data_IF_399442847230
#
_entry.id   IF_399442847230
#
_cell.length_a   1.000
_cell.length_b   1.000
_cell.length_c   1.000
_cell.angle_alpha   90.00
_cell.angle_beta   90.00
_cell.angle_gamma   90.00
#
_symmetry.space_group_name_H-M   'P 1'
#
loop_
_entity.id
_entity.type
_entity.pdbx_description
1 polymer ?
#
# COMPACT_ATOMS: atom_id res chain seq x y z
N UNK A 1 14.56 -19.91 38.92
CA UNK A 1 15.83 -19.34 38.85
C UNK A 1 16.34 -19.15 37.09
N UNK A 2 16.32 -18.34 36.48
CA UNK A 2 17.14 -17.69 35.06
C UNK A 2 17.02 -18.75 34.46
N UNK A 3 16.12 -18.40 33.51
CA UNK A 3 16.60 -17.19 32.57
C UNK A 3 17.50 -17.71 31.70
N UNK A 4 17.17 -17.51 30.41
CA UNK A 4 17.90 -16.55 29.21
C UNK A 4 18.08 -17.20 27.82
N UNK A 5 17.53 -17.00 27.06
CA UNK A 5 17.39 -17.56 25.61
C UNK A 5 18.50 -16.81 24.86
N UNK A 6 19.55 -17.02 24.19
CA UNK A 6 20.75 -16.55 23.31
C UNK A 6 20.49 -16.90 22.15
N UNK A 7 20.73 -15.60 21.15
CA UNK A 7 20.31 -15.59 19.70
C UNK A 7 21.28 -17.00 18.55
N UNK A 8 20.52 -17.13 18.02
CA UNK A 8 21.04 -18.44 16.87
C UNK A 8 21.33 -17.17 15.37
N UNK A 9 22.86 -16.80 14.90
CA UNK A 9 23.16 -16.52 14.11
C UNK A 9 23.09 -17.07 12.86
N UNK A 10 21.92 -16.73 11.73
CA UNK A 10 21.32 -17.17 10.70
C UNK A 10 22.50 -17.37 9.48
N UNK A 11 23.81 -17.37 8.88
CA UNK A 11 24.60 -17.66 7.98
C UNK A 11 23.61 -18.18 6.49
N UNK A 12 24.37 -16.52 5.74
CA UNK A 12 23.79 -17.19 4.28
C UNK A 12 24.85 -18.32 3.42
N UNK A 13 23.81 -19.09 2.53
CA UNK A 13 24.18 -20.23 1.77
C UNK A 13 25.04 -20.15 0.83
N UNK A 14 24.91 -18.89 0.34
CA UNK A 14 25.33 -19.15 -1.00
C UNK A 14 26.96 -18.17 -1.07
N UNK A 15 27.50 -17.40 0.40
CA UNK A 15 28.75 -17.04 0.56
C UNK A 15 29.06 -16.66 1.72
N UNK A 16 28.38 -17.94 2.78
CA UNK A 16 29.05 -18.13 3.81
C UNK A 16 28.81 -17.28 5.10
N UNK A 17 28.88 -15.57 4.55
CA UNK A 17 29.00 -14.28 5.48
C UNK A 17 27.62 -14.21 6.20
N UNK A 18 28.16 -13.82 7.26
CA UNK A 18 27.27 -13.90 8.74
C UNK A 18 26.31 -12.38 8.39
N UNK A 19 24.92 -12.44 8.21
CA UNK A 19 24.12 -11.62 8.52
C UNK A 19 23.79 -10.73 9.54
N UNK A 20 24.25 -10.09 10.28
CA UNK A 20 23.43 -9.27 11.25
C UNK A 20 22.54 -7.81 11.20
N UNK A 21 21.29 -8.58 11.59
CA UNK A 21 20.10 -7.87 11.83
C UNK A 21 20.29 -6.63 12.50
N UNK A 22 20.28 -5.51 12.32
CA UNK A 22 20.39 -4.50 13.50
C UNK A 22 19.10 -4.17 13.71
N UNK A 23 18.72 -4.34 15.45
CA UNK A 23 17.89 -3.79 15.83
C UNK A 23 17.23 -2.11 15.99
N UNK A 24 16.46 -2.09 16.16
CA UNK A 24 16.03 -0.59 16.40
C UNK A 24 16.27 -0.25 17.76
N UNK A 25 16.15 1.24 17.97
CA UNK A 25 15.92 1.83 19.05
C UNK A 25 17.80 2.47 19.96
N UNK A 26 18.10 3.87 20.39
CA UNK A 26 18.46 4.89 21.07
C UNK A 26 20.25 4.72 20.50
N UNK A 27 20.49 6.03 20.29
CA UNK A 27 20.19 7.17 21.65
C UNK A 27 22.36 7.39 21.48
N UNK A 28 22.19 8.46 21.10
CA UNK A 28 22.87 10.18 22.20
C UNK A 28 24.06 10.05 22.64
N UNK A 29 24.88 11.13 21.92
CA UNK A 29 25.74 12.08 22.14
C UNK A 29 27.44 11.11 23.10
N UNK A 30 28.39 11.85 22.61
CA UNK A 30 29.22 11.49 23.43
C UNK A 30 30.30 12.97 22.31
N UNK A 31 30.88 14.11 22.85
CA UNK A 31 31.18 14.97 23.01
C UNK A 31 32.87 14.71 22.19
N UNK A 32 33.31 15.86 21.79
CA UNK A 32 35.29 16.38 22.32
C UNK A 32 36.21 15.30 21.90
N UNK A 33 36.76 16.16 20.92
CA UNK A 33 38.27 16.38 20.93
C UNK A 33 39.00 17.23 20.41
N UNK A 34 39.23 18.00 21.24
CA UNK A 34 40.34 19.53 20.73
C UNK A 34 41.69 19.03 20.11
N UNK A 35 42.02 19.76 19.11
CA UNK A 35 43.44 20.49 18.39
C UNK A 35 43.66 22.07 18.34
N UNK A 36 44.15 22.82 18.76
CA UNK A 36 44.77 24.12 18.92
C UNK A 36 45.60 24.42 17.89
N UNK A 37 45.69 26.12 17.79
CA UNK A 37 46.47 26.64 17.10
C UNK A 37 46.43 27.65 16.71
N UNK A 38 46.95 28.87 17.45
CA UNK A 38 47.01 30.64 17.46
C UNK A 38 48.02 30.62 16.38
N UNK A 39 48.49 32.00 15.90
CA UNK A 39 48.58 33.45 17.20
C UNK A 39 47.64 34.25 16.38
N UNK A 40 47.24 35.62 17.03
CA UNK A 40 46.68 36.54 16.56
C UNK A 40 47.06 38.01 15.84
N UNK A 41 46.42 38.64 15.26
CA UNK A 41 46.75 40.18 14.84
C UNK A 41 45.10 40.92 15.62
N UNK A 42 45.72 42.07 16.13
CA UNK A 42 44.49 43.00 16.90
C UNK A 42 44.26 44.21 15.73
N UNK A 43 42.85 44.58 15.07
CA UNK A 43 42.57 45.82 14.87
C UNK A 43 41.11 45.70 14.74
N UNK A 44 40.02 46.54 15.13
CA UNK A 44 39.90 47.47 15.87
C UNK A 44 38.33 47.39 16.43
N UNK A 45 38.11 48.31 17.45
CA UNK A 45 36.40 48.46 17.73
C UNK A 45 35.71 49.70 17.34
N UNK A 46 34.98 49.28 16.22
CA UNK A 46 34.07 50.68 16.11
C UNK A 46 32.40 49.74 15.99
N UNK A 47 31.49 50.24 17.20
CA UNK A 47 30.33 51.02 17.04
C UNK A 47 29.32 49.65 16.67
N UNK A 48 28.83 49.24 17.76
CA UNK A 48 27.20 48.57 17.43
C UNK A 48 26.22 49.30 16.72
N UNK A 49 25.59 48.76 15.89
CA UNK A 49 24.60 49.25 15.49
C UNK A 49 23.39 47.69 16.02
N UNK A 50 22.72 47.93 16.88
CA UNK A 50 21.43 47.36 16.96
C UNK A 50 20.80 47.40 15.90
N UNK A 51 20.53 45.84 15.19
CA UNK A 51 19.50 46.00 14.22
C UNK A 51 18.80 44.82 14.41
N UNK A 52 17.72 44.95 15.25
CA UNK A 52 16.49 44.20 15.02
C UNK A 52 16.64 42.62 14.17
N UNK A 53 16.56 40.95 14.65
CA UNK A 53 16.10 39.87 13.94
C UNK A 53 15.34 39.42 14.47
N UNK A 54 14.02 40.33 14.54
CA UNK A 54 12.83 39.78 14.40
C UNK A 54 12.43 38.92 13.10
N UNK A 55 12.50 37.71 13.09
CA UNK A 55 12.05 37.61 11.32
C UNK A 55 12.45 36.21 11.03
N UNK A 56 13.96 35.43 11.95
CA UNK A 56 14.15 34.32 11.01
C UNK A 56 13.74 32.83 11.90
N UNK A 57 12.76 32.95 12.35
CA UNK A 57 12.17 31.51 12.93
C UNK A 57 10.52 31.19 12.47
N UNK A 58 9.94 31.74 11.39
CA UNK A 58 8.51 31.44 10.71
C UNK A 58 9.40 30.73 9.09
N UNK A 59 10.24 30.86 8.92
CA UNK A 59 10.82 30.01 7.81
C UNK A 59 11.01 29.08 7.68
N UNK A 60 11.37 28.40 8.38
CA UNK A 60 11.53 27.01 8.69
C UNK A 60 10.65 25.57 8.41
N UNK A 61 9.54 26.18 8.47
CA UNK A 61 7.89 25.38 8.88
C UNK A 61 7.48 25.84 7.16
N UNK A 62 8.07 26.52 6.20
CA UNK A 62 7.59 26.48 5.27
C UNK A 62 8.81 25.75 4.20
N UNK A 63 9.80 25.71 4.48
CA UNK A 63 10.68 24.19 3.55
C UNK A 63 10.41 22.51 4.07
N UNK A 64 10.02 22.52 5.08
CA UNK A 64 9.54 21.12 5.50
C UNK A 64 8.19 20.71 5.19
N UNK A 65 7.21 21.51 4.97
CA UNK A 65 6.04 21.52 4.80
C UNK A 65 5.69 21.23 2.94
N UNK A 66 6.47 21.43 2.15
CA UNK A 66 5.99 21.48 1.03
C UNK A 66 6.69 20.31 0.01
N UNK A 67 7.14 19.20 0.35
CA UNK A 67 7.04 18.04 0.32
C UNK A 67 6.47 16.68 1.11
N UNK A 68 5.06 17.10 1.60
CA UNK A 68 4.52 16.68 2.17
C UNK A 68 3.47 16.60 0.95
N UNK A 69 3.67 16.48 -0.43
CA UNK A 69 2.75 16.54 -1.58
C UNK A 69 1.95 15.12 -1.48
N UNK A 70 0.31 15.69 -0.53
CA UNK A 70 -0.71 14.49 -0.70
C UNK A 70 -0.60 13.25 -1.60
N UNK A 71 -0.39 11.88 -0.88
CA UNK A 71 -0.29 11.08 -1.22
C UNK A 71 -2.11 11.18 -1.14
N UNK A 72 -2.90 11.21 -2.06
CA UNK A 72 -4.22 10.86 -1.95
C UNK A 72 -4.31 10.28 -2.82
N UNK A 73 -4.37 8.79 -2.39
CA UNK A 73 -5.08 7.74 -3.08
C UNK A 73 -6.67 8.11 -3.53
N UNK A 74 -6.33 8.61 -4.73
CA UNK A 74 -7.56 8.33 -5.01
C UNK A 74 -8.46 7.23 -5.10
N UNK A 75 -9.48 6.63 -4.88
CA UNK A 75 -10.44 5.31 -4.83
C UNK A 75 -10.46 5.13 -6.64
N UNK A 76 -11.17 4.42 -6.68
CA UNK A 76 -11.71 3.69 -8.03
C UNK A 76 -13.02 5.18 -8.65
N UNK A 77 -13.08 5.45 -10.16
CA UNK A 77 -13.21 6.54 -10.70
C UNK A 77 -14.67 5.85 -10.64
N UNK A 78 -15.88 7.14 -10.95
CA UNK A 78 -16.86 6.99 -11.30
C UNK A 78 -17.07 6.37 -13.26
N UNK A 79 -15.97 5.75 -13.71
CA UNK A 79 -15.89 4.91 -14.72
C UNK A 79 -15.36 3.98 -14.20
N UNK A 80 -14.77 3.36 -13.40
CA UNK A 80 -14.91 2.16 -13.36
C UNK A 80 -15.99 0.94 -13.35
N UNK A 81 -15.35 0.06 -14.19
CA UNK A 81 -16.70 -1.17 -14.55
C UNK A 81 -16.09 -2.28 -14.44
N UNK A 82 -16.72 -3.70 -14.74
CA UNK A 82 -16.19 -5.26 -14.48
C UNK A 82 -17.19 -5.70 -14.81
N UNK A 83 -17.19 -6.96 -14.75
CA UNK A 83 -17.70 -7.70 -14.94
C UNK A 83 -17.54 -9.47 -14.09
N UNK A 84 -18.61 -10.20 -13.86
CA UNK A 84 -18.70 -11.38 -12.89
C UNK A 84 -18.42 -12.18 -14.89
N UNK A 85 -17.73 -13.21 -14.77
CA UNK A 85 -17.66 -14.09 -15.72
C UNK A 85 -18.52 -15.43 -15.13
N UNK A 86 -17.96 -15.82 -14.49
CA UNK A 86 -18.03 -17.14 -13.49
C UNK A 86 -18.47 -17.01 -11.94
N UNK A 87 -19.70 -17.70 -11.40
CA UNK A 87 -19.88 -17.50 -9.90
C UNK A 87 -20.69 -18.56 -9.55
N UNK A 88 -19.70 -20.35 -9.73
CA UNK A 88 -20.32 -21.76 -9.62
C UNK A 88 -19.68 -21.94 -7.94
N UNK A 89 -19.89 -23.14 -7.99
CA UNK A 89 -19.47 -24.38 -6.91
C UNK A 89 -17.95 -24.25 -6.75
N UNK A 90 -17.19 -23.66 -7.83
CA UNK A 90 -15.45 -23.99 -7.87
C UNK A 90 -15.15 -22.59 -7.77
N UNK A 91 -15.72 -21.65 -8.27
CA UNK A 91 -14.65 -20.39 -8.19
C UNK A 91 -15.92 -19.04 -8.88
N UNK A 92 -15.12 -18.34 -8.41
CA UNK A 92 -16.02 -16.64 -8.40
C UNK A 92 -14.92 -16.18 -9.12
N UNK A 93 -15.04 -15.48 -10.45
CA UNK A 93 -14.47 -14.89 -11.02
C UNK A 93 -15.08 -14.19 -12.14
N UNK A 94 -13.93 -12.86 -12.63
CA UNK A 94 -14.31 -11.81 -13.07
C UNK A 94 -13.24 -10.72 -13.39
N UNK A 95 -13.38 -9.62 -13.78
CA UNK A 95 -12.09 -8.68 -13.85
C UNK A 95 -13.19 -7.39 -13.58
N UNK A 96 -11.95 -6.60 -12.96
CA UNK A 96 -12.32 -4.85 -12.55
C UNK A 96 -11.48 -3.64 -12.95
N UNK A 97 -12.02 -2.90 -13.84
CA UNK A 97 -11.03 -1.85 -14.56
C UNK A 97 -11.26 -0.74 -14.46
N UNK A 98 -10.62 0.29 -14.08
CA UNK A 98 -10.87 1.92 -13.96
C UNK A 98 -9.93 2.40 -15.67
N UNK A 99 -10.54 2.95 -16.34
CA UNK A 99 -10.60 3.70 -17.74
C UNK A 99 -9.52 4.90 -17.28
N UNK A 100 -10.21 5.72 -16.08
CA UNK A 100 -8.99 6.68 -15.11
C UNK A 100 -8.08 6.77 -15.04
N UNK A 101 -7.56 5.41 -14.23
CA UNK A 101 -6.48 4.78 -13.96
C UNK A 101 -6.11 3.65 -14.23
N UNK A 102 -5.84 3.74 -15.84
CA UNK A 102 -5.64 2.14 -16.33
C UNK A 102 -4.46 0.99 -15.67
N UNK A 103 -3.33 1.94 -15.05
CA UNK A 103 -2.52 0.28 -14.18
C UNK A 103 -3.01 0.29 -12.89
N UNK A 104 -3.88 0.93 -12.53
CA UNK A 104 -4.00 0.84 -11.17
C UNK A 104 -4.92 -0.40 -10.58
N UNK A 105 -4.78 -1.62 -9.88
CA UNK A 105 -5.88 -2.55 -9.62
C UNK A 105 -6.65 -2.30 -8.51
N UNK A 106 -7.85 -2.59 -9.28
CA UNK A 106 -8.88 -2.12 -8.49
C UNK A 106 -9.69 -3.62 -7.27
N UNK A 107 -10.12 -3.20 -6.32
CA UNK A 107 -10.37 -4.15 -5.11
C UNK A 107 -12.42 -4.46 -5.61
N UNK A 108 -12.61 -6.08 -5.52
CA UNK A 108 -13.77 -6.60 -5.28
C UNK A 108 -14.36 -7.13 -4.61
N UNK A 109 -15.42 -6.53 -3.58
CA UNK A 109 -16.20 -7.12 -2.61
C UNK A 109 -16.84 -8.00 -3.33
N UNK A 110 -16.80 -9.65 -2.74
CA UNK A 110 -17.77 -10.51 -3.08
C UNK A 110 -18.72 -10.55 -2.00
N UNK A 111 -20.40 -10.35 -2.17
CA UNK A 111 -21.54 -10.91 -1.27
C UNK A 111 -21.89 -12.43 -1.83
N UNK A 112 -22.53 -12.69 -0.85
CA UNK A 112 -23.41 -13.51 -0.69
C UNK A 112 -24.73 -13.26 -0.27
N UNK A 113 -25.67 -12.61 -0.63
CA UNK A 113 -27.34 -11.69 -0.34
C UNK A 113 -26.26 -10.23 -0.01
N UNK A 114 -26.77 -9.82 1.54
CA UNK A 114 -26.66 -8.67 1.83
C UNK A 114 -24.84 -8.99 2.46
N UNK A 115 -24.45 -10.11 3.04
CA UNK A 115 -23.20 -10.50 3.60
C UNK A 115 -21.87 -10.71 2.60
N UNK A 116 -21.04 -9.62 3.40
CA UNK A 116 -19.73 -9.19 2.73
C UNK A 116 -19.09 -10.92 2.61
N UNK A 117 -18.48 -11.50 1.97
CA UNK A 117 -17.49 -12.71 1.63
C UNK A 117 -15.94 -12.50 1.58
N UNK A 118 -15.74 -11.74 0.90
CA UNK A 118 -14.17 -11.30 0.95
C UNK A 118 -13.89 -10.07 -0.06
N UNK A 119 -12.80 -9.30 0.26
CA UNK A 119 -12.51 -8.63 -0.40
C UNK A 119 -10.97 -9.20 -1.76
N UNK A 120 -11.49 -8.87 -2.79
CA UNK A 120 -10.20 -9.32 -4.07
C UNK A 120 -9.59 -8.51 -4.60
N UNK A 121 -7.98 -8.30 -5.46
CA UNK A 121 -7.62 -8.01 -5.85
C UNK A 121 -7.72 -8.19 -7.42
N UNK A 122 -7.94 -7.21 -8.03
CA UNK A 122 -7.99 -7.09 -9.67
C UNK A 122 -6.57 -6.85 -10.30
N UNK A 123 -5.62 -8.02 -9.78
CA UNK A 123 -4.63 -7.67 -10.57
C UNK A 123 -3.83 -9.07 -11.34
N UNK A 124 -4.46 -10.18 -11.62
CA UNK A 124 -4.40 -11.09 -12.34
C UNK A 124 -4.25 -10.95 -14.09
N UNK A 125 -3.28 -11.63 -14.17
CA UNK A 125 -3.40 -11.32 -16.30
C UNK A 125 -4.17 -12.45 -16.71
N UNK A 126 -4.49 -11.54 -17.66
CA UNK A 126 -6.07 -12.27 -18.93
C UNK A 126 -5.32 -11.16 -20.05
N UNK A 127 -4.91 -12.71 -21.26
CA UNK A 127 -4.28 -12.24 -22.50
C UNK A 127 -6.29 -11.81 -23.27
N UNK A 128 -6.94 -12.22 -22.78
CA UNK A 128 -8.06 -11.75 -23.89
C UNK A 128 -8.72 -10.17 -23.19
N UNK A 129 -8.30 -9.88 -21.89
CA UNK A 129 -8.44 -8.39 -21.32
C UNK A 129 -7.52 -7.54 -22.35
N UNK A 130 -6.17 -8.05 -22.46
CA UNK A 130 -5.35 -7.21 -23.11
C UNK A 130 -5.57 -7.15 -24.39
N UNK A 131 -5.96 -7.82 -25.28
CA UNK A 131 -6.60 -8.04 -26.41
C UNK A 131 -7.99 -7.64 -26.93
N UNK A 132 -8.31 -6.99 -25.63
CA UNK A 132 -9.61 -6.29 -25.97
C UNK A 132 -9.41 -5.00 -25.42
N UNK A 133 -8.34 -4.62 -25.26
CA UNK A 133 -8.14 -3.04 -24.76
C UNK A 133 -8.38 -2.79 -23.29
N UNK A 134 -8.74 -3.67 -22.79
CA UNK A 134 -8.96 -3.57 -21.68
C UNK A 134 -7.71 -3.44 -20.25
N UNK A 135 -7.17 -2.32 -20.22
CA UNK A 135 -5.81 -2.04 -19.36
C UNK A 135 -4.70 -2.91 -19.72
N UNK A 136 -3.68 -3.11 -19.25
CA UNK A 136 -2.32 -3.94 -19.32
C UNK A 136 -3.31 -5.52 -19.57
N UNK A 137 -4.00 -5.83 -19.45
CA UNK A 137 -4.68 -7.43 -18.75
C UNK A 137 -4.83 -7.57 -17.41
N UNK A 138 -4.04 -6.93 -16.96
CA UNK A 138 -3.55 -6.99 -15.39
C UNK A 138 -4.73 -6.87 -14.35
N UNK A 139 -6.17 -6.97 -14.79
CA UNK A 139 -7.27 -6.31 -13.96
C UNK A 139 -7.75 -7.79 -14.05
N UNK A 140 -8.03 -9.12 -13.97
CA UNK A 140 -8.76 -9.80 -13.30
C UNK A 140 -8.32 -10.48 -12.24
N UNK A 141 -9.87 -11.12 -11.37
CA UNK A 141 -9.41 -11.50 -9.96
C UNK A 141 -10.41 -12.97 -10.42
N UNK A 142 -9.83 -13.65 -9.16
CA UNK A 142 -10.21 -15.60 -9.18
C UNK A 142 -10.18 -15.56 -7.54
N UNK A 143 -11.52 -16.45 -7.55
CA UNK A 143 -11.69 -16.94 -5.74
C UNK A 143 -12.13 -18.08 -5.71
N UNK A 144 -11.31 -18.76 -5.00
CA UNK A 144 -12.30 -20.23 -5.15
C UNK A 144 -13.29 -20.21 -4.28
N UNK A 145 -14.38 -20.66 -4.47
CA UNK A 145 -15.82 -20.73 -3.82
C UNK A 145 -15.32 -21.78 -2.53
N UNK A 146 -15.82 -20.98 -1.00
CA UNK A 146 -15.23 -21.19 -0.06
C UNK A 146 -16.30 -22.52 0.15
N UNK A 147 -16.36 -24.06 1.25
CA UNK A 147 -16.92 -24.54 1.72
C UNK A 147 -18.17 -24.09 1.82
N UNK A 148 -18.46 -23.06 2.44
CA UNK A 148 -19.83 -22.38 3.47
C UNK A 148 -20.88 -22.20 2.11
N UNK A 149 -20.53 -22.10 0.70
CA UNK A 149 -21.76 -22.06 -0.09
C UNK A 149 -21.88 -23.10 -0.91
N UNK A 150 -21.28 -24.44 -0.11
CA UNK A 150 -21.18 -25.60 -1.08
C UNK A 150 -22.43 -26.63 -0.26
N UNK A 151 -23.32 -26.31 0.87
CA UNK A 151 -24.14 -26.20 1.60
C UNK A 151 -25.64 -27.08 0.87
N UNK A 152 -25.71 -27.43 -0.69
CA UNK A 152 -26.70 -27.53 -1.37
C UNK A 152 -28.06 -26.15 -0.97
N UNK A 153 -27.56 -25.26 -0.35
CA UNK A 153 -28.39 -24.38 -0.58
C UNK A 153 -28.44 -22.67 -1.82
N UNK A 154 -29.45 -22.55 -2.75
CA UNK A 154 -29.39 -21.56 -3.15
C UNK A 154 -28.48 -20.10 -2.91
N UNK A 155 -27.10 -19.44 -3.14
CA UNK A 155 -26.64 -18.58 -2.94
C UNK A 155 -26.59 -17.43 -4.12
N UNK A 156 -27.11 -16.39 -3.24
CA UNK A 156 -27.06 -15.21 -4.66
C UNK A 156 -25.94 -14.20 -4.14
N UNK A 157 -24.82 -15.20 -5.31
CA UNK A 157 -23.45 -14.14 -5.53
C UNK A 157 -23.65 -12.39 -5.77
N UNK A 158 -23.11 -11.55 -5.23
CA UNK A 158 -22.94 -10.13 -5.47
C UNK A 158 -21.54 -9.79 -5.65
N UNK A 159 -20.77 -9.13 -6.83
CA UNK A 159 -19.79 -8.31 -6.97
C UNK A 159 -19.84 -7.15 -7.33
N UNK A 160 -19.12 -6.58 -5.84
CA UNK A 160 -19.24 -4.71 -6.60
C UNK A 160 -17.92 -4.27 -6.48
N UNK A 161 -17.55 -3.25 -7.30
CA UNK A 161 -16.06 -2.29 -7.06
C UNK A 161 -16.04 -1.73 -5.44
N UNK A 162 -15.04 -2.26 -4.72
CA UNK A 162 -14.92 -1.84 -3.52
C UNK A 162 -14.38 -0.31 -3.30
N UNK A 163 -15.34 0.49 -2.47
CA UNK A 163 -15.32 1.89 -2.22
C UNK A 163 -15.86 2.58 -3.19
N UNK A 164 -16.41 1.90 -4.03
CA UNK A 164 -17.80 2.55 -4.89
C UNK A 164 -19.25 1.43 -4.66
N UNK A 165 -20.23 2.28 -5.65
CA UNK A 165 -21.73 1.47 -5.27
C UNK A 165 -21.74 0.99 -6.61
N UNK A 166 -20.67 0.78 -7.80
CA UNK A 166 -20.86 -0.10 -9.08
C UNK A 166 -20.67 -1.85 -9.06
N UNK A 167 -21.69 -2.33 -9.26
CA UNK A 167 -21.74 -3.36 -9.16
C UNK A 167 -21.41 -3.98 -10.81
N UNK A 168 -20.69 -5.48 -10.37
CA UNK A 168 -20.14 -5.63 -12.07
C UNK A 168 -21.24 -6.12 -12.90
N UNK A 169 -21.37 -5.86 -14.28
CA UNK A 169 -22.12 -6.42 -15.29
C UNK A 169 -22.13 -8.08 -14.61
N UNK A 170 -23.15 -8.41 -15.08
CA UNK A 170 -23.52 -10.25 -14.98
C UNK A 170 -24.06 -10.23 -13.55
N UNK A 171 -23.91 -9.55 -12.26
CA UNK A 171 -24.27 -9.56 -10.97
C UNK A 171 -25.25 -8.52 -10.34
N UNK A 172 -26.30 -9.78 -9.78
CA UNK A 172 -26.07 -10.77 -9.04
C UNK A 172 -26.49 -11.96 -9.72
N UNK A 173 -24.95 -13.30 -9.39
CA UNK A 173 -25.96 -14.40 -9.86
C UNK A 173 -26.13 -15.68 -9.18
N UNK A 174 -26.80 -16.35 -9.02
CA UNK A 174 -27.41 -17.64 -8.46
C UNK A 174 -26.50 -18.70 -8.40
N UNK A 175 -26.06 -19.12 -7.55
CA UNK A 175 -25.04 -20.24 -7.30
C UNK A 175 -25.99 -21.37 -6.80
N UNK A 176 -26.38 -22.21 -7.71
CA UNK A 176 -27.49 -23.04 -7.26
C UNK A 176 -27.33 -24.61 -6.45
N UNK A 177 -27.83 -25.24 -5.56
CA UNK A 177 -27.63 -26.28 -5.08
C UNK A 177 -27.80 -27.13 -6.08
N UNK A 178 -26.81 -28.43 -6.57
CA UNK A 178 -27.05 -29.38 -7.38
C UNK A 178 -27.45 -30.57 -6.26
#
# INVERSE_FOLDING_TARGET
>A
MKDEAAGKQVRCPACGKALRIPSEEAAENVAASSVRGKPATPARPSRARTGLIVGAVAAIVLLGAFLIIHFSASGPSANSRGHLDTADLKNISGWAWDPDHPNRPLKVEIYDGDRLLTTVIADQFRKDLQANSIGTGEHAFFYKTPASLQDGEDHVIGAIIAGTKTKLINSPRTLGGA
#
